data_IF_545608955412
#
_entry.id   IF_545608955412
#
_cell.length_a   1.000
_cell.length_b   1.000
_cell.length_c   1.000
_cell.angle_alpha   90.00
_cell.angle_beta   90.00
_cell.angle_gamma   90.00
#
_symmetry.space_group_name_H-M   'P 1'
#
loop_
_entity.id
_entity.type
_entity.pdbx_description
1 polymer ?
#
# COMPACT_ATOMS: atom_id res chain seq x y z
N UNK A 1 14.90 -0.07 7.73
CA UNK A 1 14.27 1.50 7.17
C UNK A 1 12.99 1.73 7.61
N UNK A 2 12.29 2.49 7.34
CA UNK A 2 10.86 3.38 7.52
C UNK A 2 10.27 2.97 6.53
N UNK A 3 9.11 1.78 6.62
CA UNK A 3 8.44 1.52 5.79
C UNK A 3 6.84 2.70 5.93
N UNK A 4 6.16 3.52 4.92
CA UNK A 4 5.07 3.92 5.47
C UNK A 4 3.88 3.12 4.83
N UNK A 5 3.01 3.44 6.11
CA UNK A 5 1.53 2.50 5.50
C UNK A 5 0.48 4.08 5.45
N UNK A 6 0.09 4.36 4.02
CA UNK A 6 -1.15 5.11 4.29
C UNK A 6 -2.69 4.58 4.98
N UNK A 7 -2.58 5.79 5.84
CA UNK A 7 -3.76 5.51 6.67
C UNK A 7 -5.20 5.83 5.81
N UNK A 8 -5.90 4.88 4.78
CA UNK A 8 -6.59 4.95 4.02
C UNK A 8 -6.79 3.72 3.21
N UNK A 9 -8.11 3.29 3.06
CA UNK A 9 -8.45 2.18 2.32
C UNK A 9 -8.49 0.97 3.20
N UNK A 10 -7.72 0.05 3.10
CA UNK A 10 -7.87 -1.46 3.78
C UNK A 10 -6.58 -1.59 5.11
N UNK A 11 -5.84 -0.26 4.94
CA UNK A 11 -5.37 0.27 5.86
C UNK A 11 -6.04 -0.71 7.32
N UNK A 12 -7.03 0.26 7.15
CA UNK A 12 -8.23 -0.54 8.40
C UNK A 12 -8.79 -1.68 8.69
N UNK A 13 -8.55 -2.41 8.17
CA UNK A 13 -8.90 -4.01 7.99
C UNK A 13 -7.61 -4.59 7.85
N UNK A 14 -6.21 -4.57 7.60
CA UNK A 14 -4.93 -5.09 7.62
C UNK A 14 -3.80 -4.69 8.40
N UNK A 15 -4.00 -3.38 8.70
CA UNK A 15 -3.53 -2.71 9.41
C UNK A 15 -2.02 -3.56 10.60
N UNK A 16 -2.66 -4.36 11.38
CA UNK A 16 -2.09 -4.83 12.83
C UNK A 16 -1.26 -6.15 12.01
N UNK A 17 -1.92 -6.56 10.81
CA UNK A 17 -0.86 -7.88 9.96
C UNK A 17 0.29 -7.15 9.71
N UNK A 18 -0.03 -5.87 8.74
CA UNK A 18 1.10 -5.54 8.07
C UNK A 18 2.28 -4.85 9.48
N UNK A 19 1.74 -3.92 10.13
CA UNK A 19 2.77 -4.12 11.54
C UNK A 19 3.39 -4.81 11.67
N UNK A 20 3.08 -5.93 12.21
CA UNK A 20 3.28 -7.08 13.33
C UNK A 20 4.26 -7.67 11.98
N UNK A 21 4.51 -7.65 10.77
CA UNK A 21 4.99 -8.25 9.80
C UNK A 21 6.03 -7.73 9.19
N UNK A 22 6.25 -6.70 9.04
CA UNK A 22 6.91 -5.13 9.09
C UNK A 22 8.46 -5.22 10.00
N UNK A 23 7.30 -4.76 11.35
CA UNK A 23 8.34 -5.04 12.49
C UNK A 23 9.17 -6.38 12.70
N UNK A 24 8.39 -7.81 12.45
CA UNK A 24 9.26 -9.03 12.63
C UNK A 24 10.33 -9.10 11.67
N UNK A 25 10.32 -8.43 10.43
CA UNK A 25 11.36 -8.64 9.47
C UNK A 25 12.54 -6.81 9.91
N UNK A 26 12.14 -6.65 11.20
CA UNK A 26 12.97 -5.40 11.87
C UNK A 26 13.34 -4.29 10.75
N UNK A 27 11.71 -4.06 10.47
CA UNK A 27 12.03 -2.47 9.80
C UNK A 27 10.85 -1.80 11.00
N UNK A 28 10.98 -0.54 10.59
CA UNK A 28 10.02 0.70 11.18
C UNK A 28 8.98 0.75 10.68
N UNK A 29 7.44 1.09 10.56
CA UNK A 29 6.07 1.24 10.27
C UNK A 29 6.38 2.93 10.95
N UNK A 30 6.22 3.49 9.57
CA UNK A 30 5.53 4.58 9.61
C UNK A 30 4.12 5.20 9.08
N UNK A 31 2.99 5.79 9.62
CA UNK A 31 2.06 5.73 9.27
C UNK A 31 2.17 7.98 8.86
N UNK A 32 0.71 7.69 8.21
CA UNK A 32 0.48 9.17 7.76
C UNK A 32 -0.11 9.93 8.66
N UNK A 33 -0.79 10.93 8.59
CA UNK A 33 -1.04 11.58 9.79
C UNK A 33 -2.43 10.76 10.08
N UNK A 34 -3.33 11.14 10.63
CA UNK A 34 -4.85 11.03 10.73
C UNK A 34 -5.61 11.95 9.25
N UNK A 35 -6.53 11.69 9.02
CA UNK A 35 -7.19 12.43 7.91
C UNK A 35 -7.66 13.71 7.87
N UNK A 36 -7.47 15.04 7.58
CA UNK A 36 -7.85 15.94 7.80
C UNK A 36 -7.45 16.67 6.52
N UNK A 37 -8.02 18.41 6.72
CA UNK A 37 -8.59 18.57 5.24
C UNK A 37 -7.46 18.98 4.38
N UNK A 38 -6.27 18.83 5.06
CA UNK A 38 -4.62 19.19 4.31
C UNK A 38 -4.65 17.83 3.15
N UNK A 39 -4.40 16.91 3.39
CA UNK A 39 -4.83 15.18 3.60
C UNK A 39 -5.62 15.26 2.29
N UNK A 40 -7.08 15.64 2.57
CA UNK A 40 -8.13 15.92 1.88
C UNK A 40 -7.75 16.20 0.37
N UNK A 41 -7.25 17.59 1.28
CA UNK A 41 -7.11 18.90 -0.20
C UNK A 41 -6.05 18.68 -1.28
N UNK A 42 -4.57 18.10 -0.70
CA UNK A 42 -3.77 17.40 -0.99
C UNK A 42 -3.97 16.88 -2.07
N UNK A 43 -4.89 14.91 -1.89
CA UNK A 43 -5.43 14.43 -2.38
C UNK A 43 -6.37 14.64 -3.58
N UNK A 44 -7.06 15.60 -3.66
CA UNK A 44 -7.87 16.51 -4.38
C UNK A 44 -7.12 16.66 -5.92
N UNK A 45 -6.27 17.70 -5.29
CA UNK A 45 -5.66 18.26 -6.07
C UNK A 45 -4.22 17.20 -6.91
N UNK A 46 -3.70 16.21 -6.79
CA UNK A 46 -2.91 15.27 -7.13
C UNK A 46 -3.92 14.32 -8.17
N UNK A 47 -5.06 13.98 -7.69
CA UNK A 47 -5.91 12.97 -8.26
C UNK A 47 -6.37 12.90 -9.47
N UNK A 48 -7.07 12.15 -10.13
CA UNK A 48 -7.75 12.42 -11.43
C UNK A 48 -9.43 12.68 -10.80
N UNK A 49 -10.14 13.30 -11.89
CA UNK A 49 -11.41 13.88 -11.23
C UNK A 49 -12.13 12.82 -11.15
N UNK A 50 -12.47 11.88 -11.94
CA UNK A 50 -13.13 10.58 -11.93
C UNK A 50 -12.83 9.83 -11.11
N UNK A 51 -11.94 9.81 -10.22
CA UNK A 51 -11.88 9.12 -8.71
C UNK A 51 -12.49 9.09 -7.64
N UNK A 52 -12.73 7.93 -7.09
CA UNK A 52 -13.83 7.96 -5.98
C UNK A 52 -13.08 8.97 -4.82
N UNK A 53 -13.32 9.36 -3.73
CA UNK A 53 -13.07 10.22 -2.53
C UNK A 53 -12.20 9.15 -2.24
N UNK A 54 -12.25 7.82 -1.39
CA UNK A 54 -11.19 7.40 -0.82
C UNK A 54 -9.82 6.90 -1.51
N UNK A 55 -9.95 6.86 -2.75
CA UNK A 55 -8.67 7.17 -3.88
C UNK A 55 -8.21 8.26 -3.78
N UNK A 56 -8.87 9.57 -3.70
CA UNK A 56 -8.19 10.95 -3.69
C UNK A 56 -7.59 11.09 -2.30
N UNK A 57 -8.08 10.82 -1.26
CA UNK A 57 -7.36 10.78 0.03
C UNK A 57 -6.27 9.56 0.56
N UNK A 58 -6.31 8.40 -0.49
CA UNK A 58 -4.92 7.54 -0.34
C UNK A 58 -3.67 8.39 -1.09
N UNK A 59 -4.00 9.42 -2.16
CA UNK A 59 -3.04 10.47 -2.35
C UNK A 59 -2.20 10.92 -1.62
N UNK A 60 -3.60 11.61 -0.69
CA UNK A 60 -2.81 12.67 0.35
C UNK A 60 -2.60 12.17 1.06
N UNK A 61 -2.41 11.06 1.80
CA UNK A 61 -2.16 9.96 2.65
C UNK A 61 -0.69 9.57 2.26
N UNK A 62 -0.78 9.46 0.60
CA UNK A 62 0.43 8.98 0.34
C UNK A 62 1.89 10.27 0.25
N UNK A 63 1.06 11.55 0.00
CA UNK A 63 1.91 13.13 -0.03
C UNK A 63 2.26 12.79 1.39
N UNK A 64 1.51 12.51 2.25
CA UNK A 64 1.91 13.29 3.75
C UNK A 64 2.90 12.21 4.35
N UNK A 65 3.19 11.11 3.58
CA UNK A 65 4.70 10.05 3.63
C UNK A 65 5.54 10.18 2.79
N UNK A 66 5.75 10.87 1.70
CA UNK A 66 6.51 11.22 0.99
C UNK A 66 8.21 11.67 1.36
N UNK A 67 7.95 12.42 2.77
CA UNK A 67 9.20 12.51 3.18
C UNK A 67 9.01 12.03 4.64
N UNK A 68 8.49 11.03 4.98
CA UNK A 68 8.31 10.47 6.64
C UNK A 68 9.49 9.09 6.37
N UNK A 69 9.32 8.63 5.25
CA UNK A 69 9.49 7.13 5.04
C UNK A 69 10.72 6.87 4.09
N UNK A 70 11.15 6.08 3.90
CA UNK A 70 12.29 5.41 2.82
C UNK A 70 11.69 4.78 1.59
N UNK A 71 10.40 4.05 1.93
CA UNK A 71 9.83 3.23 0.88
C UNK A 71 8.20 3.08 1.52
N UNK A 72 7.15 3.42 0.85
CA UNK A 72 5.84 3.32 0.76
C UNK A 72 5.43 1.74 0.48
N UNK A 73 4.38 1.16 1.21
CA UNK A 73 3.51 0.03 1.04
C UNK A 73 2.33 0.28 0.71
N UNK A 74 2.45 -0.75 -0.72
CA UNK A 74 0.70 -0.27 -1.76
C UNK A 74 0.70 -1.28 -2.50
N UNK A 75 0.06 -2.92 -1.70
CA UNK A 75 0.25 -3.66 -2.55
C UNK A 75 -1.02 -3.42 -3.64
N UNK A 76 -0.33 -3.96 -4.53
CA UNK A 76 -1.38 -4.40 -6.13
C UNK A 76 -2.59 -5.62 -5.26
N UNK A 77 -3.88 -5.35 -4.84
CA UNK A 77 -5.23 -6.24 -4.43
C UNK A 77 -5.38 -6.42 -5.18
N UNK A 78 -5.92 -7.32 -6.06
CA UNK A 78 -6.23 -7.61 -6.68
C UNK A 78 -7.64 -9.02 -6.43
N UNK A 79 -7.44 -9.99 -5.88
CA UNK A 79 -8.06 -10.61 -5.21
C UNK A 79 -7.85 -11.26 -3.66
N UNK A 80 -9.15 -10.83 -2.59
CA UNK A 80 -8.99 -11.51 -1.30
C UNK A 80 -9.47 -13.06 -1.01
N UNK A 81 -10.27 -13.07 -2.07
CA UNK A 81 -10.98 -14.64 -1.72
C UNK A 81 -11.44 -15.34 -3.47
N UNK A 82 -10.99 -16.40 -2.96
CA UNK A 82 -11.46 -17.28 -4.75
C UNK A 82 -12.95 -17.07 -5.23
N UNK A 83 -12.38 -16.22 -6.83
CA UNK A 83 -13.54 -16.32 -7.25
C UNK A 83 -14.37 -14.53 -7.14
N UNK A 84 -13.66 -13.70 -6.22
CA UNK A 84 -14.16 -12.76 -6.54
C UNK A 84 -12.90 -11.36 -6.50
N UNK A 85 -13.17 -10.50 -7.66
CA UNK A 85 -12.47 -9.49 -7.52
C UNK A 85 -12.61 -8.12 -6.45
N UNK A 86 -11.64 -7.73 -6.24
CA UNK A 86 -11.52 -6.63 -5.78
C UNK A 86 -12.26 -5.26 -7.30
N UNK A 87 -12.42 -3.69 -6.26
CA UNK A 87 -12.61 -2.87 -7.05
C UNK A 87 -11.03 -2.46 -8.17
N UNK A 88 -11.82 -2.37 -9.14
CA UNK A 88 -10.77 -1.75 -10.37
C UNK A 88 -9.50 -0.60 -10.06
N UNK A 89 -10.42 0.09 -9.18
CA UNK A 89 -9.50 1.32 -8.76
C UNK A 89 -8.26 0.60 -7.77
N UNK A 90 -8.30 -0.40 -6.88
CA UNK A 90 -7.16 -1.05 -6.53
C UNK A 90 -6.49 -1.97 -7.02
N UNK A 91 -5.90 -2.07 -8.13
CA UNK A 91 -5.60 -2.61 -9.08
C UNK A 91 -4.43 -1.30 -9.75
N UNK A 92 -5.15 -0.43 -10.29
CA UNK A 92 -4.40 0.41 -10.88
C UNK A 92 -3.63 1.36 -9.62
N UNK A 93 -4.62 0.98 -8.23
CA UNK A 93 -3.97 2.39 -7.55
C UNK A 93 -2.30 2.48 -6.87
N UNK A 94 -1.67 1.25 -7.02
CA UNK A 94 -0.13 1.65 -6.96
C UNK A 94 0.44 2.55 -8.10
N UNK A 95 -0.16 2.19 -9.38
CA UNK A 95 0.07 2.88 -11.23
C UNK A 95 -0.09 4.33 -10.73
N UNK A 96 -1.89 4.39 -10.11
CA UNK A 96 -2.03 6.07 -10.29
C UNK A 96 -1.10 6.63 -9.32
N UNK A 97 -0.20 6.01 -8.02
CA UNK A 97 0.31 6.94 -7.66
C UNK A 97 1.90 7.08 -8.08
N UNK A 98 2.41 6.11 -8.56
CA UNK A 98 3.90 6.60 -9.08
C UNK A 98 3.47 7.28 -10.51
N UNK A 99 2.57 7.60 -11.23
CA UNK A 99 2.41 8.35 -12.18
C UNK A 99 2.08 9.87 -11.74
N UNK A 100 1.24 10.23 -10.74
CA UNK A 100 0.60 10.92 -10.60
C UNK A 100 1.83 11.91 -9.55
N UNK A 101 2.52 11.42 -8.79
CA UNK A 101 3.44 11.65 -7.63
C UNK A 101 5.10 11.04 -7.81
N UNK A 102 5.62 12.37 -9.02
CA UNK A 102 7.03 11.64 -9.54
C UNK A 102 8.14 11.81 -8.37
N UNK A 103 7.89 12.73 -7.30
CA UNK A 103 8.92 12.67 -6.43
C UNK A 103 8.26 12.23 -5.17
N UNK A 104 8.07 10.78 -5.30
CA UNK A 104 8.11 9.07 -4.13
C UNK A 104 9.20 8.70 -4.02
N UNK A 105 9.10 8.19 -2.82
CA UNK A 105 10.16 7.09 -2.04
C UNK A 105 9.49 5.71 -2.85
N UNK A 106 10.63 4.78 -3.22
CA UNK A 106 10.13 3.65 -3.71
C UNK A 106 8.87 2.65 -3.32
N UNK A 107 7.91 2.30 -4.03
CA UNK A 107 6.79 2.04 -3.56
C UNK A 107 7.00 -0.12 -3.55
N UNK A 108 6.51 -0.47 -3.07
CA UNK A 108 6.24 -1.59 -2.67
C UNK A 108 4.98 -1.88 -3.11
N UNK A 109 4.46 -2.30 -4.36
CA UNK A 109 3.00 -2.98 -5.00
C UNK A 109 3.18 -4.43 -5.33
N UNK A 110 3.60 -5.49 -4.52
CA UNK A 110 3.87 -6.44 -5.04
C UNK A 110 2.26 -6.83 -4.90
N UNK A 111 1.78 -7.86 -5.91
CA UNK A 111 0.38 -8.15 -6.45
C UNK A 111 -0.16 -9.47 -5.13
N UNK A 112 -1.43 -8.87 -4.63
CA UNK A 112 -2.16 -10.12 -4.04
C UNK A 112 -3.38 -10.37 -4.76
N UNK A 113 -3.35 -11.79 -5.66
CA UNK A 113 -4.25 -12.21 -6.21
C UNK A 113 -4.71 -13.87 -5.64
N UNK A 114 -5.55 -14.07 -5.13
CA UNK A 114 -6.44 -15.08 -4.27
C UNK A 114 -7.16 -15.85 -5.60
N UNK A 115 -7.76 -15.37 -6.27
CA UNK A 115 -8.47 -15.82 -7.17
C UNK A 115 -9.08 -17.19 -7.25
N UNK A 116 -7.62 -17.81 -8.11
CA UNK A 116 -7.66 -18.67 -8.55
C UNK A 116 -7.39 -20.13 -7.22
N UNK A 117 -6.48 -19.49 -6.29
CA UNK A 117 -5.51 -20.26 -5.43
C UNK A 117 -5.43 -19.60 -4.07
N UNK A 118 -5.96 -19.96 -2.81
CA UNK A 118 -5.83 -18.96 -1.54
C UNK A 118 -4.19 -19.52 -1.12
N UNK A 119 -3.61 -20.65 -1.87
CA UNK A 119 -2.07 -20.98 -1.03
C UNK A 119 -0.86 -19.75 -1.71
N UNK A 120 -1.57 -18.81 -2.58
CA UNK A 120 -0.82 -17.73 -2.91
C UNK A 120 -0.60 -17.24 -1.81
N UNK A 121 -1.22 -16.56 -0.92
CA UNK A 121 -0.68 -15.75 0.04
C UNK A 121 0.75 -15.72 0.90
N UNK A 122 0.74 -16.77 0.46
CA UNK A 122 2.48 -17.34 0.90
C UNK A 122 3.41 -16.71 0.24
N UNK A 123 3.31 -17.28 -1.50
CA UNK A 123 3.66 -16.39 -2.15
C UNK A 123 3.92 -15.07 -2.15
N UNK A 124 2.96 -14.40 -1.93
CA UNK A 124 2.85 -12.47 -1.72
C UNK A 124 3.75 -12.43 -0.23
N UNK A 125 3.75 -12.85 0.65
CA UNK A 125 4.89 -12.80 1.89
C UNK A 125 6.35 -12.59 1.76
N UNK A 126 6.61 -14.16 0.57
CA UNK A 126 7.96 -14.03 0.19
C UNK A 126 8.64 -13.43 -0.45
N UNK A 127 7.33 -12.83 -1.85
CA UNK A 127 7.62 -11.63 -2.75
C UNK A 127 8.04 -10.59 -1.73
N UNK A 128 7.27 -9.81 -0.97
CA UNK A 128 7.62 -8.56 -0.45
C UNK A 128 9.03 -8.83 0.64
N UNK A 129 9.24 -10.01 1.19
CA UNK A 129 10.50 -10.18 1.96
C UNK A 129 11.54 -10.39 1.24
N UNK A 130 11.84 -11.28 -0.06
CA UNK A 130 12.95 -10.70 -0.91
C UNK A 130 12.52 -8.85 -1.76
N UNK A 131 11.57 -8.62 -1.89
CA UNK A 131 12.13 -6.92 -1.83
C UNK A 131 12.88 -6.22 -1.14
N UNK A 132 12.65 -6.50 0.23
CA UNK A 132 13.33 -6.17 1.76
C UNK A 132 14.65 -6.75 1.68
N UNK A 133 15.25 -7.44 0.92
CA UNK A 133 16.54 -8.61 0.82
C UNK A 133 16.32 -9.94 2.58
N UNK A 134 14.84 -10.17 2.32
CA UNK A 134 15.01 -11.12 3.41
C UNK A 134 15.08 -12.45 2.89
N UNK A 135 15.44 -13.53 3.00
CA UNK A 135 15.53 -14.90 2.99
C UNK A 135 14.24 -15.62 3.40
N UNK A 136 13.92 -16.44 3.11
CA UNK A 136 12.44 -17.77 3.07
C UNK A 136 12.48 -17.81 4.35
N UNK A 137 13.55 -18.08 5.34
CA UNK A 137 13.78 -18.46 6.77
C UNK A 137 13.36 -17.16 7.75
N UNK A 138 13.29 -16.02 7.27
CA UNK A 138 13.47 -14.93 7.72
C UNK A 138 11.86 -14.32 7.74
N UNK A 139 11.22 -14.75 7.05
CA UNK A 139 9.65 -14.35 6.26
C UNK A 139 8.79 -15.45 7.01
#
# INVERSE_FOLDING_TARGET
MKIGIPRALFFYHYYPLWESFFKALGQEVVLSNPTNKQILKKGVEVTVDDACLPVKLFHGHVMDLAHKADTIFIPRIISIEPGEYICPKFLGLPDMIKYNLPDLPPVIDIKLDLYNKKSRILEHFFEIGKNLNKTRWEV
#
